data_IF_501690879117
#
_entry.id   IF_501690879117
#
_cell.length_a   1.000
_cell.length_b   1.000
_cell.length_c   1.000
_cell.angle_alpha   90.00
_cell.angle_beta   90.00
_cell.angle_gamma   90.00
#
_symmetry.space_group_name_H-M   'P 1'
#
loop_
_entity.id
_entity.type
_entity.pdbx_description
1 polymer ?
#
# COMPACT_ATOMS: atom_id res chain seq x y z
N UNK A 1 7.89 68.51 -14.86
CA UNK A 1 8.45 68.46 -14.39
C UNK A 1 9.24 66.65 -14.26
N UNK A 2 10.57 66.27 -14.96
CA UNK A 2 10.88 64.77 -15.11
C UNK A 2 11.18 64.56 -13.79
N UNK A 3 10.64 63.08 -13.61
CA UNK A 3 11.58 62.32 -12.49
C UNK A 3 11.70 60.90 -12.68
N UNK A 4 13.26 60.75 -13.10
CA UNK A 4 13.66 59.44 -13.37
C UNK A 4 13.55 58.50 -12.27
N UNK A 5 12.68 57.41 -12.71
CA UNK A 5 12.70 55.78 -12.15
C UNK A 5 14.12 54.80 -12.15
N UNK A 6 14.69 54.95 -11.99
CA UNK A 6 16.03 54.08 -12.05
C UNK A 6 15.57 52.66 -11.02
N UNK A 7 16.22 51.70 -11.49
CA UNK A 7 16.60 50.47 -10.91
C UNK A 7 15.96 48.81 -10.87
N UNK A 8 15.65 48.37 -11.89
CA UNK A 8 15.65 46.89 -11.65
C UNK A 8 17.01 46.07 -11.10
N UNK A 9 16.49 45.69 -9.96
CA UNK A 9 17.08 44.54 -9.04
C UNK A 9 17.84 43.56 -10.33
N UNK A 10 19.03 43.40 -10.23
CA UNK A 10 19.74 41.39 -10.76
C UNK A 10 19.29 40.61 -10.63
N UNK A 11 19.34 39.51 -11.30
CA UNK A 11 19.41 38.30 -10.84
C UNK A 11 20.77 37.73 -10.53
N UNK A 12 20.26 37.58 -8.89
CA UNK A 12 21.39 36.56 -8.35
C UNK A 12 21.02 34.61 -8.61
N UNK A 13 21.68 34.00 -9.16
CA UNK A 13 21.82 32.92 -9.63
C UNK A 13 21.74 32.35 -7.88
N UNK A 14 21.30 31.18 -7.72
CA UNK A 14 21.87 30.36 -6.62
C UNK A 14 23.13 29.97 -6.65
N UNK A 15 23.77 30.09 -5.81
CA UNK A 15 24.88 29.50 -4.98
C UNK A 15 24.95 28.16 -5.09
N UNK A 16 25.90 27.16 -6.35
CA UNK A 16 25.70 25.83 -6.05
C UNK A 16 26.71 25.13 -5.09
N UNK A 17 26.00 25.07 -3.90
CA UNK A 17 26.42 23.95 -3.31
C UNK A 17 25.94 23.10 -3.29
N UNK A 18 26.42 21.88 -3.72
CA UNK A 18 26.21 20.62 -3.32
C UNK A 18 26.44 20.39 -2.05
N UNK A 19 25.39 20.25 -1.36
CA UNK A 19 24.95 19.38 -0.02
C UNK A 19 25.01 17.79 -0.76
N UNK A 20 26.61 17.38 -0.46
CA UNK A 20 26.35 15.62 -0.39
C UNK A 20 26.11 15.39 0.35
N UNK A 21 24.81 14.45 0.24
CA UNK A 21 24.22 13.84 1.02
C UNK A 21 24.78 12.51 1.83
N UNK A 22 24.69 12.33 3.20
CA UNK A 22 25.96 11.13 3.34
C UNK A 22 25.36 9.87 3.01
N UNK A 23 26.47 8.96 2.46
CA UNK A 23 26.15 7.81 2.15
C UNK A 23 25.07 6.84 3.02
N UNK A 24 24.01 7.08 2.42
CA UNK A 24 23.31 6.02 2.76
C UNK A 24 23.10 4.90 2.13
N UNK A 25 23.58 3.70 2.51
CA UNK A 25 23.54 2.51 2.05
C UNK A 25 22.06 2.27 1.53
N UNK A 26 22.09 1.43 -0.05
CA UNK A 26 20.65 1.31 -0.27
C UNK A 26 19.79 0.80 0.73
N UNK A 27 18.63 0.62 0.89
CA UNK A 27 17.61 0.24 1.72
C UNK A 27 17.76 -1.14 1.31
N UNK A 28 17.64 -2.28 2.15
CA UNK A 28 17.52 -3.43 1.49
C UNK A 28 16.07 -3.71 1.56
N UNK A 29 15.70 -3.76 0.01
CA UNK A 29 14.50 -4.11 -0.40
C UNK A 29 13.85 -5.02 -0.08
N UNK A 30 14.81 -6.12 0.72
CA UNK A 30 14.44 -7.46 1.48
C UNK A 30 14.20 -7.84 2.53
N UNK A 31 13.13 -7.25 3.19
CA UNK A 31 13.30 -7.68 4.90
C UNK A 31 13.01 -9.22 5.35
N UNK A 32 14.55 -10.13 4.95
CA UNK A 32 15.08 -10.89 5.23
C UNK A 32 15.42 -11.19 7.00
N UNK A 33 14.36 -11.28 8.02
CA UNK A 33 14.41 -11.33 8.83
C UNK A 33 15.43 -13.55 9.30
N UNK A 34 16.14 -13.52 9.62
CA UNK A 34 16.34 -14.84 10.68
C UNK A 34 15.34 -15.11 11.74
N UNK A 35 14.95 -15.81 12.28
CA UNK A 35 14.35 -16.20 13.83
C UNK A 35 14.97 -15.52 14.26
N UNK A 36 16.32 -15.51 14.73
CA UNK A 36 17.42 -14.55 16.13
C UNK A 36 16.53 -13.13 16.12
N UNK A 37 17.07 -12.58 14.52
CA UNK A 37 17.12 -11.22 14.26
C UNK A 37 15.14 -10.74 14.43
N UNK A 38 14.53 -11.68 14.27
CA UNK A 38 12.85 -11.11 14.33
C UNK A 38 12.73 -11.18 15.98
N UNK A 39 13.65 -11.96 16.76
CA UNK A 39 13.07 -11.96 18.27
C UNK A 39 13.69 -11.26 18.87
N UNK A 40 15.33 -10.26 18.20
CA UNK A 40 16.17 -9.23 18.69
C UNK A 40 15.22 -7.86 18.13
N UNK A 41 14.99 -7.97 16.83
CA UNK A 41 13.43 -7.29 16.74
C UNK A 41 12.41 -6.78 17.76
N UNK A 42 11.91 -7.98 18.18
CA UNK A 42 10.48 -7.98 19.21
C UNK A 42 11.32 -7.69 20.41
N UNK A 43 12.15 -7.52 20.97
CA UNK A 43 12.92 -6.90 22.02
C UNK A 43 13.22 -5.42 22.45
N UNK A 44 13.93 -5.12 20.79
CA UNK A 44 13.85 -3.89 20.81
C UNK A 44 12.68 -3.00 21.03
N UNK A 45 11.60 -3.49 20.06
CA UNK A 45 10.39 -2.62 20.12
C UNK A 45 9.97 -3.08 21.66
N UNK A 46 9.66 -3.81 22.31
CA UNK A 46 9.46 -3.77 24.05
C UNK A 46 10.23 -2.75 24.46
N UNK A 47 11.68 -2.86 24.57
CA UNK A 47 12.19 -1.98 25.32
C UNK A 47 12.61 -0.35 24.93
N UNK A 48 11.88 -0.31 23.97
CA UNK A 48 11.86 1.39 23.27
C UNK A 48 10.11 1.20 23.88
N UNK A 49 9.11 0.56 23.68
CA UNK A 49 8.29 0.79 24.65
C UNK A 49 7.95 1.40 26.32
N UNK A 50 8.72 0.20 26.48
CA UNK A 50 9.16 0.65 28.09
C UNK A 50 9.38 1.39 28.37
N UNK A 51 10.88 2.06 27.64
CA UNK A 51 11.40 3.32 27.96
C UNK A 51 10.43 4.43 27.70
N UNK A 52 9.49 3.98 26.70
CA UNK A 52 8.39 5.79 26.51
C UNK A 52 7.32 5.53 27.38
N UNK A 53 6.86 4.32 27.69
CA UNK A 53 5.42 4.85 28.78
C UNK A 53 6.14 4.07 30.28
N UNK A 54 7.57 4.35 30.90
CA UNK A 54 8.00 4.20 32.37
C UNK A 54 7.00 5.30 33.01
N UNK A 55 6.68 6.10 33.01
CA UNK A 55 6.24 7.10 33.47
C UNK A 55 5.00 6.86 33.80
N UNK A 56 4.30 6.38 32.63
CA UNK A 56 2.81 6.08 33.31
C UNK A 56 2.39 4.67 33.72
N UNK A 57 2.55 3.32 33.22
CA UNK A 57 2.41 2.41 33.47
C UNK A 57 3.02 0.61 33.12
N UNK A 58 3.22 -0.37 33.68
CA UNK A 58 3.82 -1.01 33.56
C UNK A 58 3.19 -1.52 31.70
N UNK A 59 4.30 -1.94 31.10
CA UNK A 59 4.30 -2.44 29.64
C UNK A 59 4.10 -4.06 29.57
N UNK A 60 2.94 -4.59 28.97
CA UNK A 60 2.47 -6.14 28.78
C UNK A 60 3.68 -6.70 28.22
N UNK A 61 3.89 -7.83 27.56
CA UNK A 61 4.95 -8.56 26.84
C UNK A 61 4.06 -8.32 25.47
N UNK A 62 5.29 -7.83 24.44
CA UNK A 62 4.98 -8.25 22.85
C UNK A 62 4.69 -8.86 22.58
N UNK A 63 3.62 -8.85 21.91
CA UNK A 63 3.05 -9.62 20.80
C UNK A 63 3.04 -10.02 19.08
N UNK A 64 4.23 -10.65 19.19
CA UNK A 64 4.42 -10.99 17.99
C UNK A 64 4.01 -11.66 17.24
N UNK A 65 4.16 -12.09 15.95
CA UNK A 65 4.13 -13.22 14.99
C UNK A 65 4.56 -14.31 15.13
N UNK A 66 3.73 -15.61 14.66
CA UNK A 66 4.22 -16.82 14.62
C UNK A 66 4.92 -16.86 13.24
N UNK A 67 4.59 -16.30 12.42
CA UNK A 67 5.19 -16.64 11.16
C UNK A 67 5.57 -14.86 10.67
N UNK A 68 6.65 -14.21 10.69
CA UNK A 68 7.07 -12.84 10.02
C UNK A 68 6.75 -12.78 8.91
N UNK A 69 6.61 -13.77 8.24
CA UNK A 69 6.45 -13.83 6.48
C UNK A 69 5.31 -13.54 5.51
N UNK A 70 4.97 -12.90 4.48
CA UNK A 70 4.21 -13.09 3.78
C UNK A 70 2.67 -12.35 4.08
N UNK A 71 2.65 -11.75 5.19
CA UNK A 71 1.61 -11.17 5.67
C UNK A 71 1.12 -10.50 5.21
N UNK A 72 1.47 -9.26 4.17
CA UNK A 72 1.29 -8.18 3.47
C UNK A 72 -0.01 -8.57 2.75
N UNK A 73 -1.16 -8.44 2.96
CA UNK A 73 -2.25 -8.23 1.84
C UNK A 73 -2.63 -6.92 0.89
N UNK A 74 -1.39 -5.99 0.98
CA UNK A 74 -1.46 -4.93 -0.09
C UNK A 74 -0.42 -5.01 -0.73
N UNK A 75 -0.04 -4.98 -1.63
CA UNK A 75 1.14 -4.57 -2.26
C UNK A 75 0.63 -3.85 -3.77
N UNK A 76 1.78 -2.57 -3.21
CA UNK A 76 1.85 -1.27 -4.90
C UNK A 76 3.25 -1.69 -5.40
N UNK A 77 3.41 -1.80 -6.53
CA UNK A 77 4.34 -1.92 -7.42
C UNK A 77 4.13 -0.68 -8.24
N UNK A 78 5.59 -0.12 -8.46
CA UNK A 78 5.83 0.95 -9.08
C UNK A 78 6.47 0.18 -10.54
N UNK A 79 6.78 0.59 -11.59
CA UNK A 79 7.13 0.57 -13.09
C UNK A 79 7.86 1.14 -13.12
N UNK A 80 9.06 0.95 -14.45
CA UNK A 80 10.53 1.52 -15.32
C UNK A 80 10.76 1.31 -16.44
N UNK A 81 10.86 2.01 -17.60
CA UNK A 81 11.10 1.39 -18.66
C UNK A 81 12.68 1.86 -18.49
N UNK A 82 13.51 0.40 -18.98
CA UNK A 82 14.66 1.40 -18.94
C UNK A 82 15.04 1.39 -20.49
N UNK A 83 16.71 2.07 -20.78
CA UNK A 83 17.38 2.40 -21.86
C UNK A 83 17.13 0.97 -22.81
N UNK A 84 17.30 -0.21 -22.64
CA UNK A 84 17.22 -1.23 -23.04
C UNK A 84 15.89 -1.76 -23.45
N UNK A 85 15.08 -0.80 -23.37
CA UNK A 85 13.39 -1.29 -23.67
C UNK A 85 12.49 -2.12 -22.64
N UNK A 86 13.86 -2.76 -21.54
CA UNK A 86 12.94 -3.23 -20.50
C UNK A 86 12.07 -3.25 -19.69
N UNK A 87 10.91 -3.45 -19.35
CA UNK A 87 10.45 -2.70 -17.97
C UNK A 87 10.80 -3.64 -16.82
N UNK A 88 11.13 -3.22 -15.64
CA UNK A 88 11.33 -3.45 -14.62
C UNK A 88 10.07 -3.33 -13.27
N UNK A 89 9.45 -3.81 -12.10
CA UNK A 89 8.88 -3.20 -11.08
C UNK A 89 9.61 -3.47 -10.09
N UNK A 90 9.11 -2.57 -9.08
CA UNK A 90 9.71 -2.52 -7.87
C UNK A 90 8.86 -1.76 -6.91
N UNK A 91 9.87 -0.52 -5.82
CA UNK A 91 9.32 0.66 -5.43
C UNK A 91 10.84 1.51 -5.53
N UNK A 92 9.71 2.56 -5.52
CA UNK A 92 10.52 4.02 -5.17
C UNK A 92 12.03 4.10 -4.64
N UNK A 93 12.74 4.54 -4.92
CA UNK A 93 14.01 4.56 -4.16
C UNK A 93 13.63 6.17 -3.01
N UNK A 94 13.87 5.64 -1.70
CA UNK A 94 13.39 7.11 -0.86
C UNK A 94 13.85 8.57 -1.74
N UNK A 95 12.82 9.31 -1.21
CA UNK A 95 13.64 10.95 -2.20
C UNK A 95 13.27 10.62 -3.43
N UNK A 96 13.10 9.84 -4.66
CA UNK A 96 13.74 10.17 -5.90
C UNK A 96 12.15 8.87 -6.72
N UNK A 97 12.07 9.23 -8.29
CA UNK A 97 11.19 8.47 -8.90
C UNK A 97 12.23 7.53 -9.21
N UNK A 98 13.26 6.89 -8.87
CA UNK A 98 13.94 5.64 -9.63
C UNK A 98 13.08 4.68 -8.74
N UNK A 99 12.71 3.31 -9.44
CA UNK A 99 12.67 1.93 -9.52
C UNK A 99 13.70 1.29 -9.44
N UNK A 100 13.87 0.91 -7.88
CA UNK A 100 15.03 -0.28 -7.37
C UNK A 100 13.79 -1.36 -7.79
N UNK A 101 14.27 -2.59 -8.45
CA UNK A 101 13.72 -3.25 -8.64
C UNK A 101 13.27 -4.69 -7.33
N UNK A 102 12.28 -5.04 -7.53
CA UNK A 102 11.72 -6.07 -6.32
C UNK A 102 10.75 -7.53 -6.53
N UNK A 103 11.80 -8.29 -6.36
CA UNK A 103 11.02 -9.50 -6.89
C UNK A 103 11.37 -10.47 -5.27
N UNK A 104 10.45 -11.05 -4.98
CA UNK A 104 10.27 -12.04 -3.65
C UNK A 104 10.48 -11.59 -2.71
N UNK A 105 9.88 -10.26 -2.44
CA UNK A 105 9.79 -9.90 -1.11
C UNK A 105 9.26 -10.70 -0.21
N UNK A 106 9.91 -11.06 1.12
CA UNK A 106 9.08 -11.99 2.08
C UNK A 106 8.25 -11.61 2.93
N UNK A 107 8.26 -10.18 2.80
CA UNK A 107 6.77 -9.77 3.85
C UNK A 107 5.64 -9.42 2.67
N UNK A 108 5.62 -9.53 1.69
CA UNK A 108 4.53 -9.49 0.64
C UNK A 108 3.94 -10.69 0.13
N UNK A 109 2.50 -11.05 0.03
CA UNK A 109 1.45 -11.76 -0.35
C UNK A 109 2.25 -12.74 -2.02
N UNK A 110 2.72 -13.80 -1.67
CA UNK A 110 3.56 -14.76 -2.51
C UNK A 110 2.68 -14.44 -4.18
N UNK A 111 1.52 -14.91 -3.85
CA UNK A 111 0.34 -14.20 -5.15
C UNK A 111 0.62 -13.16 -5.75
N UNK A 112 0.61 -12.26 -4.83
CA UNK A 112 0.65 -10.75 -5.42
C UNK A 112 1.74 -10.08 -6.40
N UNK A 113 3.07 -11.39 -5.99
CA UNK A 113 4.28 -10.81 -6.40
C UNK A 113 4.22 -11.62 -7.57
N UNK A 114 3.86 -12.82 -7.59
CA UNK A 114 3.92 -13.58 -8.95
C UNK A 114 2.68 -12.57 -10.08
N UNK A 115 1.69 -12.39 -9.68
CA UNK A 115 1.18 -11.13 -10.47
C UNK A 115 1.79 -10.20 -10.86
N UNK A 116 2.21 -9.43 -10.20
CA UNK A 116 3.17 -8.49 -9.99
C UNK A 116 3.97 -8.77 -11.65
N UNK A 117 4.74 -9.86 -11.35
CA UNK A 117 5.88 -10.14 -12.33
C UNK A 117 5.41 -10.75 -13.95
N UNK A 118 4.19 -11.24 -14.18
CA UNK A 118 3.55 -11.32 -15.16
C UNK A 118 2.56 -10.00 -15.65
N UNK A 119 2.12 -9.45 -14.69
CA UNK A 119 1.55 -7.65 -15.77
C UNK A 119 2.46 -7.30 -16.11
N UNK A 120 3.94 -7.49 -15.05
CA UNK A 120 5.01 -6.44 -15.64
C UNK A 120 5.74 -7.01 -17.42
N UNK A 121 5.67 -8.23 -17.37
CA UNK A 121 5.85 -9.12 -19.38
C UNK A 121 4.59 -9.10 -19.59
N UNK A 122 3.39 -8.96 -19.32
CA UNK A 122 1.78 -8.09 -20.20
C UNK A 122 2.03 -6.80 -20.83
N UNK A 123 2.89 -6.11 -19.94
CA UNK A 123 3.30 -4.62 -19.98
C UNK A 123 4.18 -4.34 -21.04
N UNK A 124 4.76 -5.22 -21.37
CA UNK A 124 5.93 -5.48 -22.36
C UNK A 124 4.97 -5.58 -23.82
N UNK A 125 3.90 -6.89 -23.94
CA UNK A 125 3.74 -7.99 -25.09
C UNK A 125 2.66 -6.89 -25.45
N UNK A 126 1.78 -6.32 -24.70
CA UNK A 126 0.70 -5.33 -25.22
C UNK A 126 0.99 -3.61 -25.43
N UNK A 127 3.01 -3.72 -25.73
CA UNK A 127 3.28 -2.42 -25.68
C UNK A 127 2.75 -1.23 -24.17
N UNK A 128 2.25 -1.14 -23.63
CA UNK A 128 1.98 0.10 -22.92
C UNK A 128 3.03 0.80 -22.36
N UNK A 129 2.84 1.73 -22.51
CA UNK A 129 3.78 2.90 -22.61
C UNK A 129 3.74 3.12 -20.83
N UNK A 130 4.64 2.84 -20.14
CA UNK A 130 4.76 3.19 -18.42
C UNK A 130 4.99 4.70 -18.29
N UNK A 131 4.49 5.26 -17.24
CA UNK A 131 4.00 6.20 -16.62
C UNK A 131 5.71 7.05 -15.94
N UNK A 132 6.12 8.53 -16.40
CA UNK A 132 7.12 9.04 -15.81
C UNK A 132 6.85 9.66 -15.20
N UNK A 133 6.83 10.22 -13.86
CA UNK A 133 6.51 11.02 -12.69
C UNK A 133 7.11 12.15 -13.14
N UNK A 134 8.52 12.59 -13.60
CA UNK A 134 9.30 13.65 -13.81
C UNK A 134 8.43 14.41 -15.21
N UNK A 135 8.20 13.34 -16.31
CA UNK A 135 8.21 14.08 -17.44
C UNK A 135 6.52 13.83 -17.55
N UNK A 136 5.54 13.55 -16.98
CA UNK A 136 4.15 13.53 -16.68
C UNK A 136 3.78 12.88 -18.01
N UNK A 137 4.69 11.82 -18.95
CA UNK A 137 4.32 11.27 -19.96
C UNK A 137 4.20 9.56 -19.90
N UNK A 138 3.51 9.17 -19.95
CA UNK A 138 2.79 7.60 -20.00
C UNK A 138 1.33 7.09 -20.02
N UNK A 139 1.51 6.00 -19.44
CA UNK A 139 -0.13 5.52 -19.28
C UNK A 139 -0.39 5.21 -17.41
N UNK A 140 0.30 3.83 -17.67
CA UNK A 140 1.29 2.82 -16.82
C UNK A 140 1.79 3.52 -15.40
N UNK A 141 0.85 4.08 -14.15
CA UNK A 141 1.20 4.89 -13.23
C UNK A 141 1.94 3.16 -11.98
N UNK A 142 0.99 2.94 -11.75
CA UNK A 142 0.91 1.83 -10.56
C UNK A 142 0.22 0.57 -10.66
N UNK A 143 0.79 -0.90 -10.10
CA UNK A 143 -0.18 -1.74 -10.32
C UNK A 143 -0.15 -2.04 -8.59
N UNK A 144 -1.63 -1.72 -7.91
CA UNK A 144 -2.17 -2.21 -6.55
C UNK A 144 -2.95 -3.75 -6.40
N UNK A 145 -1.83 -4.49 -5.51
CA UNK A 145 -2.98 -6.22 -5.51
C UNK A 145 -3.56 -5.98 -4.17
N UNK A 146 -4.44 -6.32 -4.20
CA UNK A 146 -4.86 -6.53 -2.76
C UNK A 146 -5.44 -8.09 -2.61
N UNK A 147 -5.04 -9.04 -1.61
CA UNK A 147 -5.13 -10.79 -1.42
C UNK A 147 -6.40 -10.44 -0.30
N UNK A 148 -6.80 -11.20 0.11
CA UNK A 148 -8.05 -11.62 0.90
C UNK A 148 -7.60 -12.35 1.79
N UNK A 149 -6.92 -12.42 2.89
CA UNK A 149 -6.51 -13.38 3.74
C UNK A 149 -7.71 -15.05 4.40
N UNK A 150 -8.94 -14.69 4.37
CA UNK A 150 -9.37 -15.54 4.56
C UNK A 150 -10.13 -16.36 3.64
N UNK A 151 -10.50 -15.26 2.35
CA UNK A 151 -11.48 -15.48 1.34
C UNK A 151 -10.82 -16.18 0.34
N UNK A 152 -9.21 -15.86 0.10
CA UNK A 152 -8.46 -16.15 -0.68
C UNK A 152 -8.63 -14.98 -2.02
N UNK A 153 -9.59 -14.40 -2.05
CA UNK A 153 -10.41 -13.44 -2.99
C UNK A 153 -8.66 -12.67 -3.74
N UNK A 154 -8.78 -12.25 -4.82
CA UNK A 154 -7.58 -11.29 -5.51
C UNK A 154 -8.17 -10.04 -5.70
N UNK A 155 -8.05 -8.63 -5.50
CA UNK A 155 -8.12 -7.41 -6.41
C UNK A 155 -6.61 -6.97 -7.03
N UNK A 156 -6.98 -7.18 -8.22
CA UNK A 156 -5.97 -6.37 -9.26
C UNK A 156 -6.20 -4.54 -9.68
N UNK A 157 -5.77 -3.62 -9.31
CA UNK A 157 -5.63 -2.49 -9.74
C UNK A 157 -4.69 -1.93 -10.30
N UNK A 158 -5.28 -1.34 -11.61
CA UNK A 158 -4.08 -0.97 -12.33
C UNK A 158 -4.35 0.58 -12.55
N UNK A 159 -3.44 1.04 -12.19
CA UNK A 159 -3.58 2.80 -12.00
C UNK A 159 -3.18 3.34 -13.60
N UNK A 160 -3.90 4.09 -14.17
CA UNK A 160 -3.34 4.86 -15.42
C UNK A 160 -3.62 6.43 -15.12
N UNK A 161 -2.86 7.21 -16.05
CA UNK A 161 -2.53 8.82 -15.79
C UNK A 161 -3.82 9.04 -16.93
N UNK A 162 -4.61 7.59 -17.90
CA UNK A 162 -5.54 8.29 -18.69
C UNK A 162 -6.74 7.68 -18.51
N UNK A 163 -8.47 7.91 -18.77
CA UNK A 163 -8.72 6.87 -18.83
C UNK A 163 -8.75 6.03 -20.25
N UNK A 164 -8.86 6.27 -21.06
CA UNK A 164 -8.11 5.33 -22.20
C UNK A 164 -7.06 4.35 -22.03
N UNK A 165 -7.32 3.03 -21.43
CA UNK A 165 -6.49 1.64 -21.64
C UNK A 165 -6.69 0.96 -23.03
N UNK A 166 -5.70 0.92 -23.92
CA UNK A 166 -5.82 0.21 -25.00
C UNK A 166 -5.89 -1.33 -24.66
N UNK A 167 -6.59 -1.74 -25.56
CA UNK A 167 -6.73 -3.13 -25.16
C UNK A 167 -7.21 -3.51 -24.18
N UNK A 168 -8.05 -3.10 -22.90
CA UNK A 168 -7.76 -3.34 -21.96
C UNK A 168 -8.62 -4.85 -21.44
N UNK A 169 -9.75 -5.16 -23.14
CA UNK A 169 -10.28 -6.55 -22.35
C UNK A 169 -9.15 -7.50 -22.58
N UNK A 170 -8.42 -7.85 -23.41
CA UNK A 170 -7.33 -8.89 -24.27
C UNK A 170 -6.37 -8.91 -23.25
N UNK A 171 -6.17 -7.73 -22.29
CA UNK A 171 -4.95 -7.64 -21.46
C UNK A 171 -5.29 -8.06 -20.48
N UNK A 172 -7.35 -7.73 -19.55
CA UNK A 172 -7.45 -8.63 -18.67
C UNK A 172 -7.59 -10.03 -18.88
N UNK A 173 -8.30 -10.91 -20.24
CA UNK A 173 -7.99 -12.06 -20.67
C UNK A 173 -6.80 -12.93 -20.94
N UNK A 174 -6.33 -12.16 -20.93
CA UNK A 174 -4.28 -12.36 -21.04
C UNK A 174 -3.59 -12.63 -19.51
N UNK A 175 -3.90 -11.68 -18.62
CA UNK A 175 -4.16 -12.11 -17.34
C UNK A 175 -4.39 -12.74 -16.11
N UNK A 176 -6.00 -12.87 -17.02
CA UNK A 176 -6.81 -14.10 -16.44
C UNK A 176 -6.50 -15.88 -16.62
N UNK A 177 -5.84 -15.46 -17.65
CA UNK A 177 -5.47 -16.62 -18.30
C UNK A 177 -4.09 -17.23 -17.87
N UNK A 178 -3.08 -16.78 -17.02
CA UNK A 178 -2.07 -16.53 -16.37
C UNK A 178 -2.50 -17.01 -14.71
N UNK A 179 -3.42 -16.26 -14.58
CA UNK A 179 -4.13 -15.98 -12.74
C UNK A 179 -5.58 -15.97 -12.99
N UNK A 180 -6.45 -17.26 -13.04
CA UNK A 180 -7.33 -17.88 -13.07
C UNK A 180 -7.92 -17.59 -11.38
N UNK A 181 -7.27 -17.19 -10.45
CA UNK A 181 -7.84 -17.05 -8.92
C UNK A 181 -8.18 -15.71 -9.14
N UNK A 182 -7.96 -14.67 -9.92
CA UNK A 182 -7.91 -12.98 -9.70
C UNK A 182 -9.52 -13.02 -9.72
N UNK A 183 -10.46 -12.82 -8.81
CA UNK A 183 -11.48 -12.32 -8.66
C UNK A 183 -11.99 -10.97 -9.23
N UNK A 184 -11.53 -9.93 -9.12
CA UNK A 184 -11.96 -8.93 -10.01
C UNK A 184 -10.75 -7.85 -10.33
N UNK A 185 -10.60 -7.27 -11.48
CA UNK A 185 -9.66 -6.28 -12.49
C UNK A 185 -9.99 -5.10 -12.53
N UNK A 186 -9.69 -4.03 -11.97
CA UNK A 186 -9.62 -2.48 -11.89
C UNK A 186 -9.14 -1.41 -12.35
N UNK A 187 -9.56 -0.35 -13.20
CA UNK A 187 -8.90 0.20 -13.43
C UNK A 187 -9.26 1.39 -12.85
N UNK A 188 -7.57 1.97 -11.85
CA UNK A 188 -8.21 3.48 -11.28
C UNK A 188 -7.64 4.62 -12.17
N UNK A 189 -8.35 5.54 -12.13
CA UNK A 189 -7.39 6.58 -13.25
C UNK A 189 -7.05 7.70 -12.00
N UNK A 190 -6.35 7.95 -12.44
CA UNK A 190 -5.57 9.15 -11.64
C UNK A 190 -4.19 10.08 -12.18
N UNK A 191 -5.36 11.22 -13.17
CA UNK A 191 -5.21 12.24 -13.75
C UNK A 191 -3.84 12.86 -13.40
N UNK A 192 -3.95 13.03 -12.08
CA UNK A 192 -3.51 14.67 -11.08
C UNK A 192 -1.79 14.07 -11.08
N UNK A 193 -1.39 15.27 -10.95
CA UNK A 193 0.06 15.27 -10.81
C UNK A 193 0.11 15.41 -9.22
N UNK A 194 0.62 14.07 -8.45
CA UNK A 194 0.05 13.95 -7.17
C UNK A 194 1.11 12.77 -6.78
N UNK A 195 1.28 12.37 -5.49
CA UNK A 195 2.45 11.75 -4.43
C UNK A 195 0.93 10.29 -4.39
N UNK A 196 0.12 10.54 -4.41
CA UNK A 196 -1.59 9.51 -4.41
C UNK A 196 -0.98 8.43 -5.31
N UNK A 197 -1.76 7.43 -5.31
CA UNK A 197 -1.35 6.06 -5.73
C UNK A 197 -2.77 6.02 -6.40
N UNK A 198 -3.80 6.04 -6.05
CA UNK A 198 -5.36 6.12 -5.90
C UNK A 198 -5.49 7.59 -6.82
N UNK A 199 -6.38 7.87 -8.11
CA UNK A 199 -6.90 8.66 -8.16
C UNK A 199 -8.57 8.06 -7.88
N UNK A 200 -9.34 9.08 -8.07
CA UNK A 200 -11.16 9.29 -7.65
C UNK A 200 -11.70 8.31 -8.46
N UNK A 201 -11.04 7.74 -9.30
CA UNK A 201 -12.38 7.43 -10.21
C UNK A 201 -11.72 5.88 -10.52
N UNK A 202 -12.77 5.13 -10.85
CA UNK A 202 -12.39 4.00 -11.10
C UNK A 202 -13.37 3.12 -11.82
N UNK A 203 -12.79 2.50 -12.78
CA UNK A 203 -13.28 1.53 -13.89
C UNK A 203 -13.43 -0.45 -13.24
N UNK A 204 -14.46 -1.04 -13.91
CA UNK A 204 -14.57 -2.37 -13.47
C UNK A 204 -14.33 -2.66 -14.63
N UNK A 205 -13.14 -3.82 -14.61
CA UNK A 205 -13.26 -4.14 -16.14
C UNK A 205 -13.12 -5.96 -16.20
N UNK A 206 -13.17 -6.14 -15.23
CA UNK A 206 -13.67 -7.79 -14.80
C UNK A 206 -13.73 -7.76 -13.13
N UNK A 207 -14.87 -8.88 -12.91
CA UNK A 207 -15.17 -9.12 -11.95
C UNK A 207 -16.60 -8.28 -11.16
N UNK A 208 -16.54 -7.89 -10.18
CA UNK A 208 -17.10 -6.89 -8.97
C UNK A 208 -16.46 -5.68 -8.55
N UNK A 209 -15.57 -5.60 -8.82
CA UNK A 209 -14.46 -4.26 -8.86
C UNK A 209 -14.45 -4.47 -7.10
N UNK A 210 -15.23 -5.31 -6.18
CA UNK A 210 -14.39 -5.64 -4.98
C UNK A 210 -13.67 -6.90 -4.78
N UNK A 211 -12.82 -7.39 -3.69
CA UNK A 211 -13.56 -8.48 -2.77
C UNK A 211 -13.88 -8.36 -0.76
N UNK A 212 -14.39 -9.57 -1.00
CA UNK A 212 -13.88 -10.06 0.50
C UNK A 212 -14.21 -10.69 1.45
N UNK A 213 -13.65 -10.37 2.45
CA UNK A 213 -12.12 -10.93 3.37
C UNK A 213 -12.89 -10.91 4.81
N UNK A 214 -12.50 -11.64 5.60
CA UNK A 214 -13.15 -12.17 7.04
C UNK A 214 -12.08 -11.44 8.33
N UNK A 215 -12.45 -10.75 8.84
CA UNK A 215 -11.68 -10.33 10.23
C UNK A 215 -12.27 -10.43 11.36
N UNK A 216 -12.25 -11.51 12.44
CA UNK A 216 -12.58 -11.43 13.73
C UNK A 216 -14.06 -11.62 13.42
N UNK A 217 -14.19 -13.15 12.63
CA UNK A 217 -15.18 -13.64 12.07
C UNK A 217 -16.46 -12.53 11.76
N UNK A 218 -15.99 -11.51 11.58
CA UNK A 218 -16.83 -10.55 10.10
C UNK A 218 -16.18 -10.43 8.85
N UNK A 219 -17.18 -10.53 8.39
CA UNK A 219 -17.24 -10.42 6.51
C UNK A 219 -16.93 -8.44 6.14
N UNK A 220 -16.18 -8.16 5.54
CA UNK A 220 -15.75 -7.03 5.03
C UNK A 220 -15.94 -7.22 3.38
N UNK A 221 -16.22 -6.10 3.05
CA UNK A 221 -16.43 -5.73 1.42
C UNK A 221 -15.20 -4.35 1.44
N UNK A 222 -14.04 -5.10 0.51
CA UNK A 222 -12.49 -4.09 0.38
C UNK A 222 -13.07 -3.66 -1.22
N UNK A 223 -12.95 -2.38 -1.67
CA UNK A 223 -12.58 -0.97 -2.57
C UNK A 223 -11.44 -1.23 -2.80
N UNK A 224 -11.35 -0.71 -4.18
CA UNK A 224 -10.09 -0.03 -4.46
C UNK A 224 -8.88 0.57 -3.34
N UNK A 225 -9.94 1.75 -2.84
CA UNK A 225 -10.00 3.12 -2.02
C UNK A 225 -9.88 2.73 -0.58
N UNK A 226 -10.57 1.46 0.13
CA UNK A 226 -10.77 0.89 1.32
C UNK A 226 -9.38 1.27 2.23
N UNK A 227 -9.68 1.78 3.55
CA UNK A 227 -8.41 1.29 4.17
C UNK A 227 -8.40 -0.02 4.93
N UNK A 228 -7.74 -0.86 4.79
CA UNK A 228 -7.48 -2.35 5.70
C UNK A 228 -6.29 -2.73 6.21
N UNK A 229 -6.82 -2.84 6.97
CA UNK A 229 -4.86 -3.48 7.64
C UNK A 229 -4.26 -4.44 6.99
N UNK A 230 -2.70 -4.06 6.34
CA UNK A 230 -2.17 -5.16 5.93
C UNK A 230 -1.88 -6.02 6.47
N UNK A 231 -1.83 -6.56 7.93
CA UNK A 231 -1.47 -7.66 8.60
C UNK A 231 -2.67 -8.29 9.07
N UNK A 232 -3.29 -9.03 8.58
CA UNK A 232 -5.06 -9.74 9.17
C UNK A 232 -4.36 -10.31 10.46
N UNK A 233 -3.67 -11.11 10.13
CA UNK A 233 -3.83 -11.84 11.28
C UNK A 233 -3.12 -11.33 12.94
N UNK A 234 -1.97 -10.17 12.47
CA UNK A 234 -1.97 -9.10 13.74
C UNK A 234 -2.95 -8.21 14.22
N UNK A 235 -3.76 -8.29 12.91
CA UNK A 235 -5.39 -7.29 13.24
C UNK A 235 -6.31 -7.68 14.09
N UNK A 236 -6.20 -9.19 14.23
CA UNK A 236 -7.42 -9.99 15.06
C UNK A 236 -6.28 -10.21 16.21
N UNK A 237 -5.44 -10.25 16.43
CA UNK A 237 -5.16 -10.31 17.82
C UNK A 237 -5.22 -8.71 18.84
N UNK A 238 -4.67 -7.77 17.69
CA UNK A 238 -4.95 -6.10 18.22
C UNK A 238 -6.37 -6.24 18.44
N UNK A 239 -7.12 -6.17 17.92
CA UNK A 239 -8.90 -5.65 17.78
C UNK A 239 -8.98 -6.82 19.15
N UNK A 240 -8.78 -8.10 19.17
CA UNK A 240 -9.79 -8.91 20.14
C UNK A 240 -8.40 -8.59 21.73
N UNK A 241 -7.72 -7.84 21.51
CA UNK A 241 -7.01 -7.53 22.87
C UNK A 241 -7.35 -6.20 23.13
N UNK A 242 -7.70 -5.42 21.84
CA UNK A 242 -8.44 -3.90 22.21
C UNK A 242 -9.56 -4.04 23.10
N UNK A 243 -10.77 -5.14 22.63
CA UNK A 243 -12.35 -5.38 22.83
C UNK A 243 -12.16 -5.46 24.24
N UNK A 244 -11.36 -7.01 24.75
CA UNK A 244 -11.28 -7.40 25.48
C UNK A 244 -10.85 -6.17 26.94
N UNK A 245 -9.64 -5.32 26.19
CA UNK A 245 -9.69 -4.26 27.42
C UNK A 245 -10.99 -3.18 27.71
N UNK A 246 -11.86 -3.20 26.63
CA UNK A 246 -12.64 -2.03 26.72
C UNK A 246 -13.64 -2.73 27.65
N UNK A 247 -13.48 -4.04 28.16
CA UNK A 247 -14.50 -4.71 29.03
C UNK A 247 -15.83 -4.49 28.61
N UNK A 248 -16.51 -4.57 27.80
CA UNK A 248 -17.58 -3.97 27.08
C UNK A 248 -18.66 -4.92 27.74
N UNK A 249 -19.73 -4.60 28.31
CA UNK A 249 -21.14 -5.33 28.93
C UNK A 249 -22.30 -5.03 28.30
N UNK A 250 -22.33 -4.96 26.88
CA UNK A 250 -23.64 -4.68 26.29
C UNK A 250 -24.81 -3.46 26.67
N UNK A 251 -23.94 -2.46 27.98
CA UNK A 251 -24.87 -1.17 28.20
C UNK A 251 -23.90 -0.35 27.61
N UNK A 252 -22.32 0.08 27.18
CA UNK A 252 -21.91 0.69 26.60
C UNK A 252 -22.46 1.35 25.05
N UNK A 253 -22.60 2.34 25.21
CA UNK A 253 -22.32 3.45 23.55
C UNK A 253 -21.39 3.36 23.00
N UNK A 254 -20.23 2.91 21.94
CA UNK A 254 -19.24 2.74 21.38
C UNK A 254 -19.10 3.88 20.60
N UNK A 255 -17.89 4.91 20.18
CA UNK A 255 -17.69 5.55 19.21
C UNK A 255 -16.27 5.40 18.57
N UNK A 256 -16.34 4.39 17.26
CA UNK A 256 -15.16 4.47 16.26
C UNK A 256 -15.08 5.89 15.79
N UNK A 257 -14.27 6.59 16.26
CA UNK A 257 -13.91 7.86 15.57
C UNK A 257 -12.58 7.72 14.14
N UNK A 258 -12.93 8.30 13.05
CA UNK A 258 -11.90 7.98 12.15
C UNK A 258 -12.66 6.21 11.75
N UNK A 259 -13.32 5.83 11.45
CA UNK A 259 -13.77 4.79 11.13
C UNK A 259 -13.52 4.31 10.05
N UNK A 260 -13.28 4.99 9.20
CA UNK A 260 -12.96 4.33 7.83
C UNK A 260 -13.90 3.11 7.08
N UNK A 261 -14.17 1.94 7.28
CA UNK A 261 -15.18 1.17 6.91
C UNK A 261 -15.24 0.66 8.08
N UNK A 262 -15.00 1.05 9.13
CA UNK A 262 -16.10 0.62 10.07
C UNK A 262 -15.07 -0.95 10.91
N UNK A 263 -14.14 -1.21 10.60
CA UNK A 263 -13.59 -2.64 10.76
C UNK A 263 -13.71 -2.82 12.25
N UNK A 264 -13.01 -2.21 13.43
CA UNK A 264 -13.42 -2.37 14.72
C UNK A 264 -14.48 -1.67 15.70
N UNK A 265 -15.33 -0.43 14.91
CA UNK A 265 -16.37 -0.69 15.63
C UNK A 265 -17.62 -1.95 15.28
N UNK A 266 -17.33 -2.39 13.79
CA UNK A 266 -18.23 -3.80 13.55
C UNK A 266 -17.67 -5.04 14.05
N UNK A 267 -16.24 -5.36 14.60
CA UNK A 267 -15.96 -6.41 15.62
C UNK A 267 -16.48 -5.83 16.95
N UNK A 268 -16.36 -4.73 17.25
CA UNK A 268 -17.02 -4.33 18.62
C UNK A 268 -18.15 -4.69 19.16
N UNK A 269 -19.22 -4.53 17.99
CA UNK A 269 -20.37 -4.44 18.26
C UNK A 269 -21.21 -5.91 18.73
N UNK A 270 -20.27 -6.86 18.51
CA UNK A 270 -21.31 -8.10 19.38
C UNK A 270 -21.38 -8.00 20.67
N UNK A 271 -19.99 -6.95 21.20
CA UNK A 271 -20.23 -6.86 22.90
C UNK A 271 -20.74 -5.25 23.60
N UNK A 272 -20.68 -4.40 22.27
CA UNK A 272 -21.48 -2.98 22.46
C UNK A 272 -23.42 -3.16 22.44
N UNK A 273 -23.61 -1.81 22.88
CA UNK A 273 -24.92 -2.01 23.29
C UNK A 273 -25.43 -1.24 21.68
N UNK A 274 -24.45 -0.23 21.78
CA UNK A 274 -24.59 0.91 20.28
C UNK A 274 -23.29 1.08 19.70
N UNK A 275 -22.73 1.20 18.33
CA UNK A 275 -21.80 1.74 18.21
C UNK A 275 -21.91 3.10 16.70
N UNK A 276 -21.68 3.57 16.56
CA UNK A 276 -21.54 5.07 16.35
C UNK A 276 -19.79 4.90 15.15
N UNK A 277 -19.98 4.90 14.11
CA UNK A 277 -18.78 5.22 13.29
C UNK A 277 -19.03 6.15 12.73
N UNK A 278 -17.70 7.57 12.67
CA UNK A 278 -17.64 8.24 12.53
C UNK A 278 -16.28 9.02 11.25
#
# INVERSE_FOLDING_TARGET
MKENIKGRPGNRKPDGRKVQSPNKKPNPVAYEYTDEEYRRLLVKKQTEMEKLLSGFAPVDPIVGMENPYYYRNKVCAEFRKLKNGTIISGRYQEGTHNVIETKGCKIEDQRADAIIQDITGLFRSFKMMIYNEDSGYGLIRHVLIRTAHQTGQIMVIIVTASPVFPSKKNFANALLKLHPEITTIVQNINTKDTNMVLGDRNQVIYGKGYIEDVLCGKRFRLSPGSFYQINSVQTEKLYNKAIKYADLKKKETVIDAYCGIGTIGIVASDRAKRVIGV
#
